data_IF_917290897275
#
_entry.id   IF_917290897275
#
_cell.length_a   1.000
_cell.length_b   1.000
_cell.length_c   1.000
_cell.angle_alpha   90.00
_cell.angle_beta   90.00
_cell.angle_gamma   90.00
#
_symmetry.space_group_name_H-M   'P 1'
#
loop_
_entity.id
_entity.type
_entity.pdbx_description
1 polymer ?
#
# COMPACT_ATOMS: atom_id res chain seq x y z
N UNK A 1 2.83 -47.48 16.00
CA UNK A 1 4.22 -46.96 16.18
C UNK A 1 4.45 -45.99 14.60
N UNK A 2 3.45 -45.88 13.70
CA UNK A 2 3.68 -45.11 12.36
C UNK A 2 3.26 -43.75 12.62
N UNK A 3 2.79 -43.14 13.83
CA UNK A 3 1.91 -41.94 13.76
C UNK A 3 2.93 -40.81 15.49
N UNK A 4 4.41 -41.73 15.68
CA UNK A 4 5.51 -41.48 16.55
C UNK A 4 6.31 -40.87 15.68
N UNK A 5 6.77 -41.44 14.65
CA UNK A 5 7.30 -40.80 13.55
C UNK A 5 7.19 -39.93 12.80
N UNK A 6 5.78 -39.49 12.36
CA UNK A 6 5.33 -38.05 12.25
C UNK A 6 5.71 -36.55 12.97
N UNK A 7 5.31 -37.00 14.08
CA UNK A 7 5.77 -35.85 15.57
C UNK A 7 7.24 -35.72 15.56
N UNK A 8 8.22 -36.64 15.31
CA UNK A 8 9.55 -36.35 15.51
C UNK A 8 9.96 -34.97 14.54
N UNK A 9 9.30 -35.59 13.56
CA UNK A 9 9.58 -33.91 12.21
C UNK A 9 8.90 -33.23 12.55
N UNK A 10 7.99 -33.04 12.86
CA UNK A 10 7.03 -32.03 13.64
C UNK A 10 7.25 -30.51 14.37
N UNK A 11 8.41 -31.05 15.46
CA UNK A 11 8.63 -30.52 16.38
C UNK A 11 9.72 -28.81 16.44
N UNK A 12 10.26 -28.84 15.12
CA UNK A 12 11.08 -27.70 14.82
C UNK A 12 10.28 -26.52 14.23
N UNK A 13 9.26 -27.52 12.74
CA UNK A 13 8.65 -26.91 12.41
C UNK A 13 7.44 -26.09 12.69
N UNK A 14 6.56 -26.21 13.50
CA UNK A 14 5.48 -25.72 14.17
C UNK A 14 5.45 -24.00 14.24
N UNK A 15 6.67 -23.75 15.30
CA UNK A 15 6.89 -21.97 15.69
C UNK A 15 6.96 -21.37 14.03
N UNK A 16 7.88 -22.28 13.07
CA UNK A 16 7.99 -21.57 12.00
C UNK A 16 7.13 -21.35 11.07
N UNK A 17 6.08 -22.46 10.73
CA UNK A 17 4.54 -22.18 10.52
C UNK A 17 3.86 -21.66 10.81
N UNK A 18 3.92 -21.48 12.02
CA UNK A 18 2.65 -20.86 13.05
C UNK A 18 3.39 -19.36 12.50
N UNK A 19 4.57 -18.56 12.62
CA UNK A 19 4.67 -17.88 12.53
C UNK A 19 4.19 -16.87 11.09
N UNK A 20 4.51 -18.02 10.39
CA UNK A 20 4.05 -17.63 8.58
C UNK A 20 2.65 -17.69 8.46
N UNK A 21 2.09 -18.44 9.05
CA UNK A 21 0.51 -17.82 8.91
C UNK A 21 -0.15 -17.04 9.49
N UNK A 22 0.80 -16.64 10.73
CA UNK A 22 0.60 -15.24 10.94
C UNK A 22 0.65 -14.24 10.42
N UNK A 23 1.85 -14.06 10.30
CA UNK A 23 2.40 -12.94 8.86
C UNK A 23 1.51 -12.95 7.86
N UNK A 24 1.48 -14.37 7.06
CA UNK A 24 0.16 -14.18 5.82
C UNK A 24 -1.24 -14.06 6.07
N UNK A 25 -1.84 -14.45 7.25
CA UNK A 25 -2.91 -14.39 7.66
C UNK A 25 -3.00 -12.33 8.12
N UNK A 26 -2.51 -11.74 8.54
CA UNK A 26 -2.17 -10.77 8.84
C UNK A 26 -2.52 -9.82 7.08
N UNK A 27 -1.30 -9.80 6.90
CA UNK A 27 -1.31 -9.50 5.10
C UNK A 27 -2.46 -9.40 4.52
N UNK A 28 -3.06 -10.44 4.32
CA UNK A 28 -4.16 -10.77 3.69
C UNK A 28 -5.58 -9.96 4.51
N UNK A 29 -5.53 -10.22 5.96
CA UNK A 29 -6.49 -9.20 6.25
C UNK A 29 -6.44 -7.38 6.20
N UNK A 30 -5.10 -6.77 6.00
CA UNK A 30 -4.87 -5.21 5.96
C UNK A 30 -5.42 -5.54 4.38
N UNK A 31 -5.09 -6.25 3.15
CA UNK A 31 -5.32 -5.81 2.05
C UNK A 31 -6.86 -6.30 1.94
N UNK A 32 -7.56 -7.52 2.88
CA UNK A 32 -9.04 -7.52 2.37
C UNK A 32 -9.36 -5.87 3.07
N UNK A 33 -9.17 -5.42 3.98
CA UNK A 33 -10.03 -3.70 4.89
C UNK A 33 -9.25 -2.70 3.71
N UNK A 34 -8.33 -2.88 3.09
CA UNK A 34 -8.00 -1.91 1.99
C UNK A 34 -8.97 -1.70 0.84
N UNK A 35 -9.36 -3.15 0.52
CA UNK A 35 -10.17 -3.19 -0.67
C UNK A 35 -11.66 -2.68 -0.27
N UNK A 36 -11.87 -3.21 1.01
CA UNK A 36 -13.58 -2.73 1.17
C UNK A 36 -13.31 -1.97 1.66
N UNK A 37 -12.90 -0.64 1.88
CA UNK A 37 -12.37 0.73 2.38
C UNK A 37 -12.56 1.11 0.71
N UNK A 38 -12.08 0.96 -0.08
CA UNK A 38 -11.85 1.45 -1.64
C UNK A 38 -13.03 1.52 -1.72
N UNK A 39 -13.90 0.53 -1.83
CA UNK A 39 -14.95 0.10 -2.74
C UNK A 39 -16.38 0.72 -1.58
N UNK A 40 -16.27 1.18 -0.51
CA UNK A 40 -16.94 2.03 0.53
C UNK A 40 -16.94 3.54 -0.27
N UNK A 41 -15.30 3.90 -0.37
CA UNK A 41 -15.30 5.49 -0.18
C UNK A 41 -15.70 5.83 -1.93
N UNK A 42 -14.98 4.48 -3.15
CA UNK A 42 -15.06 4.91 -4.18
C UNK A 42 -16.14 4.51 -5.34
N UNK A 43 -17.35 3.96 -4.34
CA UNK A 43 -18.53 3.47 -4.92
C UNK A 43 -19.36 4.15 -5.71
N UNK A 44 -19.64 5.50 -5.54
CA UNK A 44 -19.49 6.36 -6.18
C UNK A 44 -19.11 7.15 -7.29
N UNK A 45 -18.03 6.90 -7.65
CA UNK A 45 -17.22 7.41 -8.70
C UNK A 45 -16.17 5.97 -8.87
N UNK A 46 -16.52 5.42 -10.18
CA UNK A 46 -16.04 3.79 -10.69
C UNK A 46 -14.67 4.23 -11.58
N UNK A 47 -14.68 5.74 -11.98
CA UNK A 47 -13.07 6.03 -12.55
C UNK A 47 -12.28 5.93 -11.46
N UNK A 48 -12.66 6.39 -10.45
CA UNK A 48 -11.59 6.17 -9.27
C UNK A 48 -11.21 4.77 -8.46
N UNK A 49 -12.17 4.26 -8.73
CA UNK A 49 -12.11 2.52 -8.43
C UNK A 49 -10.72 1.93 -9.71
N UNK A 50 -11.24 2.08 -11.00
CA UNK A 50 -10.01 2.10 -11.66
C UNK A 50 -8.40 2.55 -11.85
N UNK A 51 -8.42 3.83 -11.18
CA UNK A 51 -7.29 4.46 -10.70
C UNK A 51 -6.66 3.97 -9.64
N UNK A 52 -7.00 3.44 -8.52
CA UNK A 52 -6.91 2.62 -7.27
C UNK A 52 -6.47 1.30 -7.91
N UNK A 53 -6.81 0.47 -8.69
CA UNK A 53 -6.72 -0.82 -9.57
C UNK A 53 -5.31 -0.64 -10.26
N UNK A 54 -5.20 0.26 -11.20
CA UNK A 54 -3.75 0.95 -11.40
C UNK A 54 -2.97 0.95 -10.59
N UNK A 55 -2.85 1.61 -9.55
CA UNK A 55 -2.10 1.63 -8.52
C UNK A 55 -1.88 0.54 -7.89
N UNK A 56 -2.68 0.11 -7.35
CA UNK A 56 -2.38 -1.71 -7.43
C UNK A 56 -1.64 -2.85 -8.16
N UNK A 57 -1.83 -2.13 -9.41
CA UNK A 57 -1.12 -3.03 -10.32
C UNK A 57 0.54 -2.59 -10.20
N UNK A 58 0.66 -1.54 -10.30
CA UNK A 58 1.95 -0.74 -10.41
C UNK A 58 2.94 -0.81 -9.05
N UNK A 59 2.17 -1.39 -7.91
CA UNK A 59 2.16 -1.50 -6.54
C UNK A 59 2.85 -3.15 -6.29
N UNK A 60 2.03 -3.70 -7.32
CA UNK A 60 2.40 -5.25 -7.50
C UNK A 60 3.73 -5.37 -8.36
N UNK A 61 3.91 -4.92 -9.43
CA UNK A 61 4.93 -4.77 -10.26
C UNK A 61 6.05 -4.37 -9.62
N UNK A 62 6.17 -3.42 -8.91
CA UNK A 62 7.06 -2.66 -8.04
C UNK A 62 7.66 -3.41 -6.98
N UNK A 63 7.00 -4.08 -6.38
CA UNK A 63 7.06 -5.59 -5.59
C UNK A 63 7.81 -6.63 -6.05
N UNK A 64 7.93 -7.01 -7.16
CA UNK A 64 8.66 -8.76 -8.08
C UNK A 64 9.55 -7.59 -8.53
N UNK A 65 9.95 -6.95 -8.31
CA UNK A 65 10.99 -6.31 -9.00
C UNK A 65 12.91 -6.74 -8.67
N UNK A 66 13.52 -6.65 -9.45
CA UNK A 66 14.84 -7.82 -9.05
C UNK A 66 15.67 -7.87 -8.67
N UNK A 67 15.57 -6.16 -7.95
CA UNK A 67 16.41 -5.13 -6.82
C UNK A 67 16.07 -5.55 -5.36
N UNK A 68 14.55 -5.97 -5.43
CA UNK A 68 13.84 -6.55 -3.94
C UNK A 68 14.22 -8.06 -3.94
N UNK A 69 14.39 -8.32 -5.30
CA UNK A 69 13.85 -10.06 -5.19
C UNK A 69 15.99 -10.22 -4.59
N UNK A 70 16.67 -9.68 -5.19
CA UNK A 70 18.30 -9.78 -5.15
C UNK A 70 18.33 -9.48 -4.16
N UNK A 71 17.60 -7.89 -2.84
CA UNK A 71 18.24 -7.84 -1.63
C UNK A 71 17.67 -8.86 -0.82
N UNK A 72 16.68 -9.61 -0.67
CA UNK A 72 15.91 -10.60 -0.05
C UNK A 72 16.81 -11.80 0.37
N UNK A 73 17.31 -12.05 -0.96
CA UNK A 73 18.28 -13.53 -1.82
C UNK A 73 19.48 -13.53 -0.73
N UNK A 74 20.22 -12.12 -0.79
CA UNK A 74 20.58 -11.83 -0.14
C UNK A 74 21.56 -11.78 1.49
N UNK A 75 19.85 -11.07 1.83
CA UNK A 75 20.18 -11.26 3.11
C UNK A 75 19.94 -12.55 3.63
N UNK A 76 19.42 -13.25 2.96
CA UNK A 76 19.08 -15.01 3.28
C UNK A 76 19.69 -15.51 3.42
N UNK A 77 20.37 -15.48 2.57
CA UNK A 77 22.01 -16.38 2.15
C UNK A 77 22.86 -15.49 3.49
N UNK A 78 23.36 -14.40 3.53
CA UNK A 78 23.75 -14.24 4.64
C UNK A 78 23.68 -14.60 5.80
N UNK A 79 22.44 -14.86 6.34
CA UNK A 79 22.07 -15.13 7.42
C UNK A 79 22.34 -16.86 7.36
N UNK A 80 21.88 -17.60 6.41
CA UNK A 80 22.14 -18.62 6.55
C UNK A 80 23.90 -19.35 6.30
N UNK A 81 24.66 -18.56 6.00
CA UNK A 81 25.96 -18.33 6.38
C UNK A 81 25.93 -18.46 7.96
N UNK A 82 25.61 -17.39 8.39
CA UNK A 82 25.49 -17.45 10.14
C UNK A 82 24.46 -18.50 10.94
N UNK A 83 24.40 -19.74 10.22
CA UNK A 83 23.43 -20.51 10.90
C UNK A 83 22.26 -20.47 11.82
N UNK A 84 21.83 -18.81 10.70
CA UNK A 84 20.41 -18.30 11.48
C UNK A 84 19.25 -18.84 10.79
N UNK A 85 18.13 -18.65 11.28
CA UNK A 85 17.22 -18.85 10.32
C UNK A 85 16.49 -17.61 10.15
N UNK A 86 16.14 -17.39 8.40
CA UNK A 86 15.80 -15.98 8.15
C UNK A 86 14.27 -16.26 7.76
N UNK A 87 13.35 -16.51 8.89
CA UNK A 87 11.71 -16.62 8.68
C UNK A 87 11.49 -15.38 8.87
N UNK A 88 11.66 -14.00 9.72
CA UNK A 88 11.55 -12.52 9.59
C UNK A 88 12.11 -11.63 8.57
N UNK A 89 13.02 -12.05 7.70
CA UNK A 89 13.76 -10.89 7.07
C UNK A 89 13.15 -10.48 6.11
N UNK A 90 12.73 -11.16 5.04
CA UNK A 90 11.51 -10.19 4.52
C UNK A 90 9.78 -9.33 4.64
N UNK A 91 10.01 -10.12 5.73
CA UNK A 91 8.20 -8.84 6.86
C UNK A 91 9.63 -7.40 7.39
N UNK A 92 11.11 -7.55 7.93
CA UNK A 92 11.85 -6.26 8.31
C UNK A 92 11.97 -5.09 6.79
N UNK A 93 12.61 -6.61 5.58
CA UNK A 93 12.57 -5.60 4.57
C UNK A 93 11.27 -4.80 4.06
N UNK A 94 10.50 -5.37 3.63
CA UNK A 94 9.04 -4.97 3.61
C UNK A 94 8.00 -3.63 4.47
N UNK A 95 9.01 -3.78 5.75
CA UNK A 95 8.40 -2.85 6.81
C UNK A 95 9.44 -1.97 6.70
N UNK A 96 11.23 -1.87 6.50
CA UNK A 96 11.85 -0.76 6.19
C UNK A 96 11.83 0.24 4.79
N UNK A 97 11.29 -0.21 3.66
CA UNK A 97 11.30 -0.08 2.40
C UNK A 97 10.07 0.69 2.73
N UNK A 98 8.70 -0.07 3.15
CA UNK A 98 7.47 0.83 3.57
C UNK A 98 7.57 2.38 4.42
N UNK A 99 8.22 2.40 5.51
CA UNK A 99 8.20 3.58 5.89
C UNK A 99 9.40 4.64 4.99
N UNK A 100 10.04 4.05 4.19
CA UNK A 100 10.98 5.31 3.35
C UNK A 100 9.69 5.86 2.67
N UNK A 101 9.32 4.66 1.68
CA UNK A 101 8.35 5.46 -0.14
C UNK A 101 6.96 6.27 1.52
N UNK A 102 6.47 5.89 2.34
CA UNK A 102 5.75 6.64 3.34
C UNK A 102 6.36 8.23 3.79
N UNK A 103 7.18 8.29 4.20
CA UNK A 103 8.28 9.38 4.44
C UNK A 103 8.06 10.38 3.60
N UNK A 104 8.42 9.45 2.24
CA UNK A 104 8.68 9.93 1.20
C UNK A 104 7.49 11.00 0.75
N UNK A 105 6.28 10.45 0.73
CA UNK A 105 5.41 10.78 -0.20
C UNK A 105 4.69 11.44 0.92
N UNK A 106 4.74 11.58 2.42
CA UNK A 106 4.16 13.12 3.10
C UNK A 106 5.19 13.85 2.90
N UNK A 107 6.16 14.19 2.25
CA UNK A 107 7.11 14.91 2.27
C UNK A 107 7.05 15.60 0.71
N UNK A 108 6.29 14.96 -0.35
CA UNK A 108 6.09 15.61 -1.08
C UNK A 108 4.54 16.19 -0.97
N UNK A 109 3.64 15.21 -0.36
CA UNK A 109 2.66 15.84 -0.29
C UNK A 109 2.42 17.46 0.85
N UNK A 110 3.44 17.26 1.88
CA UNK A 110 3.53 18.39 2.08
C UNK A 110 3.83 19.48 1.17
N UNK A 111 4.91 19.56 0.66
CA UNK A 111 6.03 20.51 -0.47
C UNK A 111 4.88 20.80 -1.27
N UNK A 112 4.12 20.06 -1.89
CA UNK A 112 2.73 20.02 -3.05
C UNK A 112 2.11 21.03 -2.25
N UNK A 113 1.60 21.01 -0.98
CA UNK A 113 0.23 21.68 -0.22
C UNK A 113 0.80 22.91 -0.24
N UNK A 114 2.62 23.58 0.56
CA UNK A 114 2.87 24.57 0.39
C UNK A 114 3.21 25.66 -0.92
N UNK A 115 3.59 24.55 -1.69
CA UNK A 115 3.27 24.92 -3.15
C UNK A 115 2.06 25.55 -3.91
N UNK A 116 1.13 24.58 -3.51
CA UNK A 116 -0.50 25.73 -3.84
C UNK A 116 -0.88 26.51 -2.92
N UNK A 117 -0.36 26.77 -1.85
CA UNK A 117 -0.50 28.04 -0.69
C UNK A 117 -0.05 28.91 -1.11
N UNK A 118 1.19 29.34 -2.16
CA UNK A 118 2.05 30.29 -2.71
C UNK A 118 0.62 30.32 -4.54
N UNK A 119 0.44 29.51 -4.98
CA UNK A 119 -0.63 29.99 -5.69
C UNK A 119 -1.80 30.59 -5.63
N UNK A 120 -2.25 30.08 -4.19
CA UNK A 120 -3.49 31.29 -4.07
C UNK A 120 -3.41 32.65 -3.67
N UNK A 121 -1.63 33.01 -3.97
CA UNK A 121 -1.41 34.55 -3.90
C UNK A 121 -1.49 35.09 -5.36
N UNK A 122 -1.54 34.23 -6.36
CA UNK A 122 -1.39 34.64 -7.93
C UNK A 122 -3.10 34.11 -8.63
N UNK A 123 -4.51 34.60 -8.39
CA UNK A 123 -5.55 35.03 -9.08
C UNK A 123 -5.15 34.97 -10.30
N UNK A 124 -4.76 34.22 -11.12
CA UNK A 124 -4.77 34.78 -12.46
C UNK A 124 -4.43 33.47 -13.45
N UNK A 125 -4.85 32.35 -13.22
CA UNK A 125 -4.71 31.23 -14.55
C UNK A 125 -5.75 30.11 -14.22
N UNK A 126 -7.01 29.93 -15.16
CA UNK A 126 -7.47 29.03 -15.50
C UNK A 126 -8.92 28.79 -15.08
N UNK A 127 -9.82 29.65 -15.11
CA UNK A 127 -11.42 29.17 -15.35
C UNK A 127 -11.67 27.89 -16.14
N UNK A 128 -12.12 26.96 -15.68
CA UNK A 128 -12.91 26.02 -15.87
C UNK A 128 -13.97 25.53 -15.10
N UNK A 129 -15.06 26.83 -14.54
CA UNK A 129 -15.99 26.88 -13.76
C UNK A 129 -16.97 27.48 -14.31
N UNK A 130 -17.43 27.07 -15.56
CA UNK A 130 -18.53 27.66 -15.86
C UNK A 130 -19.78 26.40 -16.41
N UNK A 131 -20.68 26.46 -16.44
CA UNK A 131 -21.65 26.96 -15.18
C UNK A 131 -22.67 26.27 -14.39
N UNK A 132 -22.91 26.15 -13.42
CA UNK A 132 -23.82 25.73 -12.86
C UNK A 132 -24.31 26.28 -11.58
N UNK A 133 -25.65 27.04 -11.89
CA UNK A 133 -26.27 27.31 -10.90
C UNK A 133 -26.31 29.31 -10.48
N UNK A 134 -26.77 30.28 -11.47
CA UNK A 134 -27.35 31.07 -10.68
C UNK A 134 -28.14 31.91 -12.47
N UNK A 135 -29.28 32.10 -12.45
CA UNK A 135 -30.13 32.95 -12.14
C UNK A 135 -32.05 32.10 -11.66
N UNK A 136 -32.42 31.35 -11.01
CA UNK A 136 -33.53 31.28 -11.00
C UNK A 136 -33.79 32.47 -10.07
N UNK A 137 -35.07 33.62 -11.18
CA UNK A 137 -36.14 34.15 -10.18
C UNK A 137 -35.30 35.66 -10.71
N UNK A 138 -36.43 35.85 -12.07
CA UNK A 138 -36.61 37.32 -12.87
C UNK A 138 -37.67 37.43 -13.05
N UNK A 139 -39.09 37.51 -11.93
CA UNK A 139 -40.34 37.68 -12.50
C UNK A 139 -41.03 38.82 -10.81
N UNK A 140 -40.66 39.73 -11.49
CA UNK A 140 -41.62 40.77 -10.40
C UNK A 140 -41.05 42.12 -10.53
N UNK A 141 -41.30 42.94 -11.72
CA UNK A 141 -41.85 44.41 -11.66
C UNK A 141 -42.04 45.12 -13.25
N UNK A 142 -43.46 45.28 -13.14
CA UNK A 142 -44.45 46.16 -13.88
C UNK A 142 -43.93 46.39 -15.14
#
# INVERSE_FOLDING_TARGET
MIRQLTQVFSDSNRHVRTKLFAIYGVLITINVVAWVWALAAFHHHPVLLGTALLAYGFGLRHAVDADHIAAIDNVTRKLMQENKRPVAVGFFFSLGHSSVVVLASLLVAVTASAMTDRFDHYPGVGGCRGGDRQYRGAGADQ
#
